data_IF_905469851134
#
_entry.id   IF_905469851134
#
_cell.length_a   1.000
_cell.length_b   1.000
_cell.length_c   1.000
_cell.angle_alpha   90.00
_cell.angle_beta   90.00
_cell.angle_gamma   90.00
#
_symmetry.space_group_name_H-M   'P 1'
#
loop_
_entity.id
_entity.type
_entity.pdbx_description
1 polymer ?
#
# COMPACT_ATOMS: atom_id res chain seq x y z
N UNK A 1 -0.62 8.75 -14.13
CA UNK A 1 -0.38 8.22 -13.22
C UNK A 1 -0.28 10.04 -12.04
N UNK A 2 -1.44 9.90 -11.27
CA UNK A 2 -1.77 11.24 -10.38
C UNK A 2 -0.94 11.42 -9.87
N UNK A 3 0.52 10.70 -8.97
CA UNK A 3 1.45 10.80 -8.33
C UNK A 3 2.71 11.36 -9.40
N UNK A 4 3.99 11.47 -8.02
CA UNK A 4 5.16 12.13 -8.69
C UNK A 4 5.99 11.21 -7.87
N UNK A 5 6.21 9.40 -8.65
CA UNK A 5 6.75 8.99 -7.72
C UNK A 5 8.13 9.00 -7.90
N UNK A 6 8.80 9.42 -8.46
CA UNK A 6 9.97 9.84 -8.03
C UNK A 6 10.32 10.27 -6.43
N UNK A 7 9.66 10.63 -6.46
CA UNK A 7 9.31 11.71 -4.62
C UNK A 7 8.95 9.96 -3.81
N UNK A 8 8.49 9.22 -4.22
CA UNK A 8 8.73 7.96 -3.71
C UNK A 8 9.78 7.27 -3.67
N UNK A 9 10.30 6.80 -5.00
CA UNK A 9 11.65 5.75 -4.94
C UNK A 9 12.83 6.33 -4.85
N UNK A 10 13.50 7.60 -4.51
CA UNK A 10 14.64 8.05 -4.35
C UNK A 10 14.43 8.34 -2.63
N UNK A 11 13.54 8.55 -1.96
CA UNK A 11 13.41 8.48 -0.49
C UNK A 11 13.26 6.92 0.11
N UNK A 12 12.78 6.24 -0.92
CA UNK A 12 13.06 4.35 -0.34
C UNK A 12 14.39 4.10 -0.60
N UNK A 13 14.68 3.82 -1.88
CA UNK A 13 15.96 3.67 -1.96
C UNK A 13 17.39 4.47 -1.24
N UNK A 14 17.24 5.55 -0.65
CA UNK A 14 17.90 6.09 0.50
C UNK A 14 18.55 5.86 1.23
N UNK A 15 17.16 5.40 2.37
CA UNK A 15 16.38 4.71 3.24
C UNK A 15 17.03 3.22 3.47
N UNK A 16 16.59 2.17 2.55
CA UNK A 16 17.33 1.29 2.12
C UNK A 16 18.86 0.99 2.33
N UNK A 17 19.67 2.28 2.00
CA UNK A 17 20.44 2.26 2.28
C UNK A 17 21.70 2.36 0.45
N UNK A 18 21.34 2.46 -0.65
CA UNK A 18 21.40 3.15 -1.40
C UNK A 18 21.50 4.38 -1.96
N UNK A 19 22.81 4.70 -1.10
CA UNK A 19 23.64 6.09 -1.43
C UNK A 19 24.03 6.57 -2.09
N UNK A 20 24.89 6.11 -3.19
CA UNK A 20 25.98 6.69 -4.47
C UNK A 20 24.96 7.51 -5.41
N UNK A 21 24.37 8.36 -4.70
CA UNK A 21 24.02 9.40 -5.35
C UNK A 21 24.12 10.82 -4.64
N UNK A 22 23.96 11.98 -5.54
CA UNK A 22 23.83 13.44 -4.75
C UNK A 22 22.98 13.99 -4.13
N UNK A 23 22.77 13.24 -2.98
CA UNK A 23 21.37 13.39 -2.06
C UNK A 23 20.84 14.67 -1.42
N UNK A 24 21.52 15.82 -1.61
CA UNK A 24 21.31 17.02 -1.72
C UNK A 24 20.37 17.72 -2.94
N UNK A 25 20.78 17.35 -3.90
CA UNK A 25 20.48 17.46 -5.20
C UNK A 25 19.22 16.63 -5.48
N UNK A 26 19.25 15.60 -5.11
CA UNK A 26 17.83 14.71 -4.92
C UNK A 26 16.44 15.28 -3.80
N UNK A 27 17.17 15.42 -2.65
CA UNK A 27 16.10 16.29 -1.85
C UNK A 27 15.71 17.13 -2.31
N UNK A 28 16.35 18.33 -2.49
CA UNK A 28 15.83 19.78 -3.49
C UNK A 28 15.45 19.28 -4.44
N UNK A 29 15.07 18.55 -5.38
CA UNK A 29 14.55 18.36 -6.55
C UNK A 29 12.87 17.57 -6.24
N UNK A 30 12.55 16.68 -5.33
CA UNK A 30 11.84 16.03 -4.70
C UNK A 30 10.72 16.74 -3.93
N UNK A 31 11.75 18.02 -3.21
CA UNK A 31 11.18 18.68 -2.40
C UNK A 31 10.03 20.00 -3.54
N UNK A 32 11.29 20.07 -4.46
CA UNK A 32 10.30 21.23 -5.42
C UNK A 32 9.35 20.64 -6.56
N UNK A 33 9.25 19.22 -6.31
CA UNK A 33 7.92 18.56 -6.73
C UNK A 33 6.76 18.94 -6.06
N UNK A 34 6.78 18.81 -4.85
CA UNK A 34 6.22 19.36 -4.24
C UNK A 34 5.97 20.68 -3.15
N UNK A 35 6.25 20.93 -3.49
CA UNK A 35 6.24 22.90 -3.33
C UNK A 35 5.95 23.64 -4.14
N UNK A 36 6.42 23.82 -5.86
CA UNK A 36 6.65 24.28 -6.57
C UNK A 36 5.80 24.16 -8.02
N UNK A 37 4.64 24.69 -7.87
CA UNK A 37 3.82 24.63 -9.26
C UNK A 37 4.66 23.68 -10.81
N UNK A 38 3.50 23.17 -11.44
CA UNK A 38 4.38 22.54 -12.59
C UNK A 38 4.51 21.21 -12.69
N UNK A 39 4.38 20.42 -11.42
CA UNK A 39 4.72 18.76 -11.55
C UNK A 39 3.03 18.08 -10.92
N UNK A 40 2.82 18.59 -10.04
CA UNK A 40 1.66 17.92 -9.24
C UNK A 40 0.46 19.02 -9.93
N UNK A 41 -0.04 18.31 -10.50
CA UNK A 41 -1.40 19.10 -11.17
C UNK A 41 -2.47 19.40 -10.06
N UNK A 42 -2.92 20.31 -10.04
CA UNK A 42 -3.74 20.81 -8.65
C UNK A 42 -3.06 21.23 -7.17
N UNK A 43 -1.76 21.66 -7.63
CA UNK A 43 -0.56 21.81 -6.21
C UNK A 43 -0.98 23.48 -5.90
N UNK A 44 -1.29 24.46 -6.02
CA UNK A 44 -1.95 25.23 -5.45
C UNK A 44 -2.88 25.10 -4.50
N UNK A 45 -4.05 24.44 -5.17
CA UNK A 45 -5.09 23.92 -4.48
C UNK A 45 -5.01 22.68 -2.90
N UNK A 46 -3.99 22.43 -3.24
CA UNK A 46 -3.36 20.89 -2.28
C UNK A 46 -2.60 21.55 -1.59
N UNK A 47 -2.39 22.37 -1.30
CA UNK A 47 -1.12 23.32 -0.20
C UNK A 47 -1.70 24.33 0.55
N UNK A 48 -3.13 25.15 -0.34
CA UNK A 48 -4.07 26.03 0.34
C UNK A 48 -4.77 25.27 1.23
N UNK A 49 -5.89 24.54 0.53
CA UNK A 49 -6.72 23.63 1.02
C UNK A 49 -7.16 22.80 1.81
N UNK A 50 -5.52 22.03 1.32
CA UNK A 50 -5.70 20.64 1.73
C UNK A 50 -6.20 19.35 1.21
N UNK A 51 -6.20 19.92 -0.05
CA UNK A 51 -6.77 18.93 -1.06
C UNK A 51 -6.69 19.73 -2.51
N UNK A 52 -7.00 18.04 -3.71
CA UNK A 52 -6.79 19.14 -5.32
C UNK A 52 -8.57 19.22 -5.04
N UNK A 53 -8.99 20.57 -5.27
CA UNK A 53 -10.73 20.55 -5.87
C UNK A 53 -10.95 20.30 -6.85
N UNK A 54 -12.40 19.84 -6.78
CA UNK A 54 -13.06 19.67 -8.06
C UNK A 54 -13.10 21.17 -8.42
N UNK A 55 -13.42 21.54 -10.01
CA UNK A 55 -13.58 20.55 -11.03
C UNK A 55 -12.19 20.01 -11.49
N UNK A 56 -10.99 20.02 -10.58
CA UNK A 56 -9.71 19.02 -11.23
C UNK A 56 -9.86 17.79 -11.95
N UNK A 57 -9.64 16.95 -12.95
CA UNK A 57 -9.65 15.66 -12.88
C UNK A 57 -8.76 14.63 -12.20
N UNK A 58 -9.52 13.96 -11.27
CA UNK A 58 -8.62 12.73 -10.72
C UNK A 58 -8.69 13.42 -9.62
N UNK A 59 -9.43 14.19 -8.51
CA UNK A 59 -9.03 15.41 -7.92
C UNK A 59 -8.68 14.88 -6.60
N UNK A 60 -9.71 13.24 -5.92
CA UNK A 60 -9.20 12.52 -5.03
C UNK A 60 -8.45 11.95 -5.13
N UNK A 61 -8.06 10.54 -6.28
CA UNK A 61 -6.60 10.43 -6.34
C UNK A 61 -5.31 11.27 -6.25
N UNK A 62 -5.75 12.24 -6.73
CA UNK A 62 -4.34 13.71 -6.70
C UNK A 62 -4.27 13.38 -5.28
N UNK A 63 -5.17 13.94 -4.54
CA UNK A 63 -4.85 14.10 -2.93
C UNK A 63 -4.51 13.54 -2.38
N UNK A 64 -5.34 11.94 -2.49
CA UNK A 64 -4.42 11.13 -2.01
C UNK A 64 -3.00 10.27 -2.28
N UNK A 65 -2.59 10.34 -3.36
CA UNK A 65 -0.76 10.07 -4.21
C UNK A 65 -0.20 11.57 -3.80
N UNK A 66 -0.31 12.96 -3.83
CA UNK A 66 -0.09 13.65 -3.23
C UNK A 66 0.31 13.51 -1.56
N UNK A 67 -0.15 13.35 -0.94
CA UNK A 67 -0.37 13.11 0.34
C UNK A 67 0.95 11.62 0.70
N UNK A 68 0.49 10.58 0.19
CA UNK A 68 1.66 9.28 0.04
C UNK A 68 2.71 10.33 -0.89
N UNK A 69 3.25 10.91 -1.73
CA UNK A 69 4.41 11.25 -1.61
C UNK A 69 4.84 12.20 -0.83
N UNK A 70 4.29 12.72 0.09
CA UNK A 70 4.71 13.95 0.99
C UNK A 70 5.35 13.08 1.85
N UNK A 71 4.79 11.94 2.72
CA UNK A 71 4.63 11.16 3.56
C UNK A 71 6.75 10.76 3.35
N UNK A 72 6.56 10.33 1.82
CA UNK A 72 8.15 9.85 1.48
C UNK A 72 9.37 10.87 1.36
N UNK A 73 8.90 12.00 0.89
CA UNK A 73 9.95 13.35 1.32
C UNK A 73 9.60 13.59 2.88
N UNK A 74 9.02 13.39 3.78
CA UNK A 74 9.45 13.81 5.07
C UNK A 74 10.41 12.51 5.55
N UNK A 75 10.23 11.43 5.01
CA UNK A 75 10.95 10.43 5.58
C UNK A 75 12.40 10.65 5.39
N UNK A 76 12.36 11.31 3.85
CA UNK A 76 14.12 11.64 3.18
C UNK A 76 14.14 12.95 3.97
N UNK A 77 13.65 13.86 4.11
CA UNK A 77 14.07 15.10 5.33
C UNK A 77 14.50 14.40 6.39
N UNK A 78 13.72 13.77 7.13
CA UNK A 78 13.95 13.53 8.54
C UNK A 78 15.56 12.26 8.35
N UNK A 79 15.80 11.67 7.73
CA UNK A 79 16.81 10.92 7.15
C UNK A 79 17.89 11.72 7.00
N UNK A 80 17.83 12.88 6.58
CA UNK A 80 19.12 13.92 6.17
C UNK A 80 19.04 14.97 7.51
N UNK A 81 18.47 15.02 8.75
CA UNK A 81 18.46 15.99 9.57
C UNK A 81 17.88 17.29 9.09
N UNK A 82 16.79 17.40 8.05
CA UNK A 82 16.10 18.51 7.65
C UNK A 82 14.39 18.59 8.69
N UNK A 83 15.09 18.96 9.93
CA UNK A 83 13.83 18.78 10.54
C UNK A 83 12.25 19.21 10.15
N UNK A 84 12.80 20.71 9.68
CA UNK A 84 11.52 22.07 9.54
C UNK A 84 11.05 21.30 8.21
N UNK A 85 11.50 20.69 7.84
CA UNK A 85 11.34 19.88 6.10
C UNK A 85 10.43 18.60 6.95
N UNK A 86 10.83 17.90 7.32
CA UNK A 86 9.80 16.95 7.64
C UNK A 86 8.74 17.47 8.29
N UNK A 87 9.00 18.32 9.51
CA UNK A 87 7.60 18.60 10.17
C UNK A 87 6.54 19.01 8.87
N UNK A 88 7.05 19.81 8.17
CA UNK A 88 6.04 20.17 6.81
C UNK A 88 5.67 19.47 6.21
N UNK A 89 6.41 18.41 5.36
CA UNK A 89 5.62 17.15 4.83
C UNK A 89 5.35 15.93 5.57
N UNK A 90 5.02 16.02 6.77
CA UNK A 90 4.50 15.39 7.89
C UNK A 90 2.88 15.61 8.03
N UNK A 91 2.88 16.75 8.24
CA UNK A 91 1.49 17.97 7.86
C UNK A 91 0.96 18.12 6.82
N UNK A 92 1.78 18.01 5.82
CA UNK A 92 0.99 17.71 4.21
C UNK A 92 0.43 16.39 4.07
N UNK A 93 1.28 15.00 4.86
CA UNK A 93 0.74 13.97 4.42
C UNK A 93 -0.56 13.66 5.25
N UNK A 94 -1.38 14.28 6.31
CA UNK A 94 -2.69 14.39 7.04
C UNK A 94 -3.63 14.87 5.87
N UNK A 95 -3.36 15.56 4.73
CA UNK A 95 -4.46 16.28 3.59
C UNK A 95 -5.13 15.03 3.39
N UNK A 96 -5.14 13.60 2.89
CA UNK A 96 -6.27 12.50 3.12
C UNK A 96 -7.21 13.04 3.41
N UNK A 97 -7.50 13.31 5.18
CA UNK A 97 -8.42 12.97 5.88
C UNK A 97 -9.42 14.53 5.90
N UNK A 98 -9.22 15.34 4.66
CA UNK A 98 -9.89 16.78 4.36
C UNK A 98 -10.70 15.97 3.37
N UNK A 99 -10.65 14.95 2.75
CA UNK A 99 -11.59 14.22 1.61
C UNK A 99 -12.49 13.17 2.19
N UNK A 100 -12.32 12.93 3.64
CA UNK A 100 -13.27 11.49 4.35
C UNK A 100 -14.39 11.88 4.57
N UNK A 101 -15.38 11.32 3.48
CA UNK A 101 -16.66 11.12 4.38
C UNK A 101 -17.22 10.46 5.25
N UNK A 102 -17.31 10.76 6.41
CA UNK A 102 -17.78 9.42 7.70
C UNK A 102 -19.33 9.11 7.47
N UNK A 103 -20.56 9.65 6.64
CA UNK A 103 -21.47 9.22 5.86
C UNK A 103 -20.96 7.98 5.36
N UNK A 104 -20.59 8.48 4.04
CA UNK A 104 -20.43 7.34 3.19
C UNK A 104 -19.17 5.99 3.39
N UNK A 105 -18.53 6.58 4.13
CA UNK A 105 -17.27 5.86 4.57
C UNK A 105 -16.19 5.79 3.09
N UNK A 106 -16.12 6.55 1.93
CA UNK A 106 -15.48 6.86 1.14
C UNK A 106 -14.58 8.05 1.05
N UNK A 107 -13.49 8.42 0.33
CA UNK A 107 -12.77 9.49 0.31
C UNK A 107 -13.87 9.91 -0.90
N UNK A 108 -13.88 11.51 -0.94
CA UNK A 108 -14.95 11.64 -1.91
C UNK A 108 -14.43 13.45 -2.43
N UNK A 109 -14.74 13.27 -3.51
CA UNK A 109 -14.10 14.98 -4.23
C UNK A 109 -14.84 16.25 -3.45
N UNK A 110 -13.98 17.26 -3.30
CA UNK A 110 -14.76 18.25 -2.66
C UNK A 110 -14.33 19.49 -3.62
N UNK A 111 -15.43 20.33 -3.93
CA UNK A 111 -14.84 22.22 -4.51
C UNK A 111 -14.45 22.80 -3.73
N UNK A 112 -13.75 24.53 -4.20
CA UNK A 112 -12.72 24.98 -3.12
C UNK A 112 -13.60 25.59 -2.16
N UNK A 113 -14.74 25.80 -2.25
CA UNK A 113 -15.63 25.53 -0.96
C UNK A 113 -15.93 25.18 0.24
N UNK A 114 -15.66 23.86 0.07
CA UNK A 114 -15.65 22.72 0.66
C UNK A 114 -16.97 21.97 0.72
N UNK A 115 -17.51 22.26 -0.45
CA UNK A 115 -18.99 21.08 -0.70
C UNK A 115 -18.69 19.84 -1.06
N UNK A 116 -19.38 18.49 -1.20
CA UNK A 116 -18.92 17.78 -1.96
C UNK A 116 -19.22 17.65 -3.15
N UNK A 117 -18.37 17.11 -4.11
CA UNK A 117 -18.68 16.61 -5.33
C UNK A 117 -19.48 15.69 -5.28
N UNK A 118 -20.70 15.95 -6.53
CA UNK A 118 -21.83 14.69 -6.35
C UNK A 118 -22.63 14.71 -5.16
N UNK A 119 -23.25 15.61 -4.96
CA UNK A 119 -23.79 15.85 -3.21
C UNK A 119 -25.12 14.87 -3.41
N UNK A 120 -26.13 14.85 -4.06
CA UNK A 120 -27.20 14.07 -3.80
C UNK A 120 -26.46 12.81 -5.33
N UNK A 121 -25.82 12.23 -6.00
CA UNK A 121 -25.27 11.27 -7.21
C UNK A 121 -24.33 10.68 -6.47
N UNK A 122 -23.77 10.35 -5.53
CA UNK A 122 -22.79 9.69 -4.86
C UNK A 122 -22.63 7.86 -5.01
N UNK A 123 -22.06 7.84 -6.11
CA UNK A 123 -22.49 6.43 -6.43
C UNK A 123 -20.91 5.45 -6.09
N UNK A 124 -20.55 5.12 -5.47
CA UNK A 124 -19.18 4.11 -5.06
C UNK A 124 -18.66 3.17 -6.07
N UNK A 125 -19.38 2.66 -6.87
CA UNK A 125 -19.05 1.75 -8.08
C UNK A 125 -19.09 2.65 -9.32
N UNK A 126 -19.20 4.05 -9.69
CA UNK A 126 -19.09 4.49 -10.75
C UNK A 126 -17.82 4.88 -11.06
N UNK A 127 -17.09 4.04 -12.00
CA UNK A 127 -15.86 4.22 -12.35
C UNK A 127 -15.42 5.90 -13.17
N UNK A 128 -14.33 6.45 -13.49
CA UNK A 128 -13.57 7.35 -14.08
C UNK A 128 -14.21 7.30 -15.73
N UNK A 129 -14.73 8.32 -15.85
CA UNK A 129 -15.70 9.06 -17.18
C UNK A 129 -17.09 8.60 -17.27
N UNK A 130 -17.47 7.85 -16.20
CA UNK A 130 -18.65 7.32 -16.35
C UNK A 130 -19.94 8.27 -15.53
N UNK A 131 -19.72 9.34 -15.39
CA UNK A 131 -20.13 10.17 -14.67
C UNK A 131 -19.39 10.73 -13.43
N UNK A 132 -18.45 9.93 -12.91
CA UNK A 132 -17.65 10.63 -11.77
C UNK A 132 -16.19 10.90 -12.69
N UNK A 133 -15.39 11.98 -11.99
CA UNK A 133 -14.01 12.49 -12.31
C UNK A 133 -12.92 12.28 -11.49
N UNK A 134 -13.77 11.88 -10.45
CA UNK A 134 -12.32 11.76 -8.89
C UNK A 134 -11.43 11.20 -8.75
N UNK A 135 -11.63 10.03 -9.55
CA UNK A 135 -10.33 8.82 -8.98
C UNK A 135 -10.18 8.93 -10.49
N UNK A 136 -8.84 8.28 -10.33
CA UNK A 136 -7.93 7.48 -11.41
C UNK A 136 -8.55 6.65 -12.24
N UNK A 137 -8.99 6.02 -13.12
CA UNK A 137 -8.85 4.64 -13.58
C UNK A 137 -9.60 3.93 -12.65
N UNK A 138 -10.63 4.12 -12.12
CA UNK A 138 -10.99 3.44 -10.54
C UNK A 138 -12.38 4.09 -10.70
N UNK A 139 -13.32 3.16 -9.22
CA UNK A 139 -13.75 3.99 -8.41
C UNK A 139 -13.31 4.28 -6.92
N UNK A 140 -14.43 4.71 -6.09
CA UNK A 140 -14.16 5.02 -4.90
C UNK A 140 -13.57 3.89 -3.87
N UNK A 141 -14.67 2.74 -4.12
CA UNK A 141 -13.94 1.21 -3.81
C UNK A 141 -12.44 0.81 -3.66
N UNK A 142 -12.25 1.18 -5.04
CA UNK A 142 -10.45 1.08 -5.79
C UNK A 142 -9.50 1.87 -4.89
N UNK A 143 -10.15 3.37 -4.49
CA UNK A 143 -9.39 3.94 -4.14
C UNK A 143 -9.25 4.86 -2.68
N UNK A 144 -10.39 3.89 -2.15
CA UNK A 144 -10.24 3.48 -0.76
C UNK A 144 -8.92 3.08 0.43
N UNK A 145 -8.26 2.11 -0.16
CA UNK A 145 -7.06 2.38 0.47
C UNK A 145 -5.86 2.61 0.17
N UNK A 146 -5.85 3.83 -0.27
CA UNK A 146 -4.26 4.27 -1.23
C UNK A 146 -3.80 5.18 0.70
N UNK A 147 -4.25 5.10 1.34
CA UNK A 147 -3.82 5.42 2.23
C UNK A 147 -2.87 4.42 3.20
N UNK A 148 -1.67 3.81 2.58
CA UNK A 148 -0.67 3.23 2.82
C UNK A 148 0.25 3.52 4.34
N UNK A 149 0.78 5.21 3.85
CA UNK A 149 1.39 5.64 4.88
C UNK A 149 0.50 5.73 6.37
N UNK A 150 -0.81 5.72 6.59
CA UNK A 150 -1.79 5.98 7.68
C UNK A 150 -2.43 5.08 7.48
N UNK A 151 -2.39 3.89 7.49
CA UNK A 151 -3.22 2.73 7.10
C UNK A 151 -4.10 2.64 9.18
N UNK A 152 -3.21 2.95 10.05
CA UNK A 152 -3.94 3.20 11.36
C UNK A 152 -5.02 4.13 11.85
N UNK A 153 -4.49 5.99 10.75
CA UNK A 153 -5.25 6.85 10.92
C UNK A 153 -7.13 6.28 9.78
N UNK A 154 -6.62 5.63 8.85
CA UNK A 154 -7.57 4.96 7.71
C UNK A 154 -8.53 4.17 8.94
N UNK A 155 -7.69 3.28 9.45
CA UNK A 155 -8.61 2.56 10.46
C UNK A 155 -9.40 3.21 11.79
N UNK A 156 -8.62 4.51 12.22
CA UNK A 156 -9.53 5.29 12.78
C UNK A 156 -11.02 5.69 12.43
N UNK A 157 -10.57 6.49 11.11
CA UNK A 157 -11.66 7.31 10.37
C UNK A 157 -12.87 6.43 10.18
N UNK A 158 -12.78 4.86 9.82
CA UNK A 158 -14.03 3.95 9.49
C UNK A 158 -14.37 3.32 10.89
N UNK A 159 -14.03 3.86 12.29
CA UNK A 159 -14.73 3.15 13.64
C UNK A 159 -13.85 2.13 14.17
N UNK A 160 -12.48 1.65 14.11
CA UNK A 160 -11.56 0.89 14.10
C UNK A 160 -11.71 -0.05 13.77
N UNK A 161 -11.01 -1.25 14.17
CA UNK A 161 -10.03 -2.54 13.48
C UNK A 161 -11.36 -3.53 12.62
N UNK A 162 -12.76 -3.49 13.48
CA UNK A 162 -13.71 -4.50 12.99
C UNK A 162 -14.03 -3.75 12.25
N UNK A 163 -14.66 -2.32 12.20
CA UNK A 163 -15.38 -2.01 10.58
C UNK A 163 -14.09 -1.75 9.84
N UNK A 164 -13.13 -1.53 9.27
CA UNK A 164 -11.86 -1.46 8.62
C UNK A 164 -11.86 -3.14 8.01
N UNK A 165 -11.94 -4.01 8.66
CA UNK A 165 -11.93 -5.63 8.67
C UNK A 165 -13.30 -5.88 7.44
N UNK A 166 -14.27 -5.29 7.94
CA UNK A 166 -15.69 -5.68 7.56
C UNK A 166 -15.82 -5.16 5.91
N UNK A 167 -15.09 -3.61 5.95
CA UNK A 167 -15.12 -3.03 4.76
C UNK A 167 -14.14 -3.87 3.66
N UNK A 168 -12.91 -4.10 3.99
CA UNK A 168 -12.12 -4.69 3.40
C UNK A 168 -12.92 -6.25 2.90
N UNK A 169 -13.76 -6.85 3.63
CA UNK A 169 -14.11 -8.04 3.65
C UNK A 169 -15.41 -7.50 2.38
N UNK A 170 -16.07 -6.25 2.48
CA UNK A 170 -17.08 -6.10 1.47
C UNK A 170 -16.20 -5.77 0.26
N UNK A 171 -15.34 -5.14 0.13
CA UNK A 171 -14.34 -4.51 -0.96
C UNK A 171 -14.20 -6.24 -1.65
N UNK A 172 -14.23 -6.97 -1.51
CA UNK A 172 -13.73 -7.91 -2.20
C UNK A 172 -14.37 -8.97 -2.31
N UNK A 173 -15.86 -8.88 -1.87
CA UNK A 173 -17.17 -9.64 -2.81
C UNK A 173 -17.88 -8.96 -3.09
N UNK A 174 -17.90 -7.21 -2.98
CA UNK A 174 -19.13 -6.19 -3.47
C UNK A 174 -19.09 -6.64 -5.14
N UNK A 175 -20.41 -7.03 -5.78
CA UNK A 175 -20.79 -6.80 -6.86
C UNK A 175 -21.42 -5.81 -7.29
N UNK A 176 -21.41 -5.34 -8.74
CA UNK A 176 -21.58 -4.23 -8.97
C UNK A 176 -20.38 -3.31 -9.92
N UNK A 177 -20.97 -2.07 -10.93
CA UNK A 177 -19.93 -1.55 -11.33
C UNK A 177 -19.50 -2.34 -12.84
N UNK A 178 -18.54 -1.47 -13.37
CA UNK A 178 -17.65 -1.63 -14.60
C UNK A 178 -16.65 -2.88 -14.46
N UNK A 179 -16.35 -3.14 -13.11
CA UNK A 179 -15.27 -3.47 -12.69
C UNK A 179 -14.99 -4.53 -11.28
N UNK A 180 -16.03 -4.68 -11.16
CA UNK A 180 -17.03 -5.64 -9.84
C UNK A 180 -16.67 -7.34 -10.66
N UNK A 181 -16.51 -7.94 -9.94
CA UNK A 181 -16.01 -9.63 -10.55
C UNK A 181 -16.75 -10.77 -9.14
N UNK A 182 -17.05 -11.66 -9.75
CA UNK A 182 -17.42 -12.83 -8.95
C UNK A 182 -16.22 -13.15 -7.91
N UNK A 183 -15.11 -13.47 -8.64
CA UNK A 183 -14.30 -13.49 -8.05
C UNK A 183 -13.23 -12.89 -6.87
N UNK A 184 -13.40 -11.94 -7.38
CA UNK A 184 -12.69 -10.83 -6.20
C UNK A 184 -13.54 -9.15 -5.87
N UNK A 185 -14.62 -9.22 -6.36
CA UNK A 185 -15.51 -8.38 -5.74
C UNK A 185 -15.09 -6.98 -6.60
N UNK A 186 -14.51 -5.57 -5.78
CA UNK A 186 -14.62 -4.23 -6.35
C UNK A 186 -12.93 -4.55 -6.66
N UNK A 187 -12.32 -5.20 -6.01
CA UNK A 187 -10.83 -5.51 -6.22
C UNK A 187 -9.58 -5.65 -7.39
N UNK A 188 -9.17 -4.90 -8.15
CA UNK A 188 -9.09 -5.03 -9.49
C UNK A 188 -7.77 -5.43 -9.62
N UNK A 189 -7.09 -6.67 -9.41
CA UNK A 189 -5.26 -7.18 -9.66
C UNK A 189 -4.70 -6.56 -10.94
N UNK A 190 -5.42 -6.23 -11.85
CA UNK A 190 -5.05 -5.59 -13.28
C UNK A 190 -4.40 -4.15 -13.17
N UNK A 191 -4.78 -3.40 -12.13
CA UNK A 191 -4.82 -2.04 -12.11
C UNK A 191 -3.89 -1.82 -10.62
N UNK A 192 -3.07 -0.49 -10.47
CA UNK A 192 -2.09 -0.47 -8.97
C UNK A 192 -2.92 0.40 -8.01
N UNK A 193 -3.95 0.98 -7.81
CA UNK A 193 -4.42 1.62 -6.40
C UNK A 193 -4.78 0.94 -5.79
N UNK A 194 -4.91 -0.54 -5.71
CA UNK A 194 -5.51 -1.11 -5.01
C UNK A 194 -4.88 -2.40 -4.79
N UNK A 195 -3.97 -2.54 -5.49
CA UNK A 195 -3.09 -4.16 -5.47
C UNK A 195 -2.23 -4.43 -3.85
N UNK A 196 -2.10 -3.61 -3.52
CA UNK A 196 -1.70 -3.36 -1.84
C UNK A 196 -2.73 -3.80 -0.85
N UNK A 197 -3.96 -3.63 -0.97
CA UNK A 197 -5.10 -3.61 -0.24
C UNK A 197 -5.24 -5.03 0.29
N UNK A 198 -4.74 -5.75 -0.59
CA UNK A 198 -4.68 -7.33 0.37
C UNK A 198 -3.92 -7.29 1.95
N UNK A 199 -3.12 -6.78 1.63
CA UNK A 199 -1.93 -6.56 2.78
C UNK A 199 -2.74 -6.03 3.98
N UNK A 200 -3.67 -4.94 3.69
CA UNK A 200 -3.92 -4.28 5.15
C UNK A 200 -4.43 -4.70 5.92
N UNK A 201 -5.33 -6.35 5.80
CA UNK A 201 -5.43 -7.15 7.24
C UNK A 201 -4.74 -7.43 7.74
N UNK A 202 -2.99 -6.70 8.06
CA UNK A 202 -1.78 -6.97 8.42
C UNK A 202 -2.06 -6.16 9.71
N UNK A 203 -3.00 -4.92 9.40
CA UNK A 203 -2.84 -4.18 10.32
C UNK A 203 -4.40 -3.83 11.06
N UNK A 204 -5.09 -4.68 10.89
CA UNK A 204 -5.98 -5.14 12.21
C UNK A 204 -5.89 -6.73 12.52
N UNK A 205 -4.57 -6.76 12.61
CA UNK A 205 -4.01 -8.28 13.04
C UNK A 205 -5.14 -9.38 12.63
N UNK A 206 -5.10 -9.68 11.27
CA UNK A 206 -6.12 -10.56 10.32
C UNK A 206 -5.09 -11.49 9.09
N UNK A 207 -3.74 -11.62 9.35
CA UNK A 207 -3.12 -12.00 8.19
C UNK A 207 -3.47 -13.13 7.76
N UNK A 208 -3.91 -14.21 8.48
CA UNK A 208 -4.61 -15.50 7.76
C UNK A 208 -5.29 -14.60 6.30
N UNK A 209 -6.44 -13.78 6.74
CA UNK A 209 -7.05 -13.15 5.41
C UNK A 209 -6.71 -12.55 4.48
N UNK A 210 -5.22 -11.95 4.86
CA UNK A 210 -4.29 -11.59 3.53
C UNK A 210 -3.44 -12.96 3.23
N UNK A 211 -2.96 -13.57 3.77
CA UNK A 211 -2.73 -15.21 2.99
C UNK A 211 -3.63 -15.80 2.33
N UNK A 212 -5.08 -15.55 2.42
CA UNK A 212 -6.51 -15.99 1.86
C UNK A 212 -6.27 -15.26 0.58
N UNK A 213 -5.88 -14.34 0.83
CA UNK A 213 -6.25 -13.39 -0.76
C UNK A 213 -5.38 -13.29 -1.45
N UNK A 214 -3.98 -12.98 -0.75
CA UNK A 214 -2.70 -12.88 -1.58
C UNK A 214 -2.50 -14.44 -2.15
N UNK A 215 -2.69 -15.35 -1.75
CA UNK A 215 -3.02 -16.88 -2.47
C UNK A 215 -3.73 -17.00 -3.77
N UNK A 216 -5.18 -16.46 -3.46
CA UNK A 216 -6.01 -16.67 -4.81
C UNK A 216 -5.75 -15.88 -5.85
N UNK A 217 -5.04 -14.35 -5.41
CA UNK A 217 -4.65 -13.27 -6.81
C UNK A 217 -3.69 -13.78 -7.42
N UNK A 218 -2.78 -14.90 -6.73
CA UNK A 218 -1.65 -15.65 -7.22
C UNK A 218 -1.96 -16.83 -8.18
N UNK A 219 -3.22 -17.60 -7.44
CA UNK A 219 -3.31 -18.60 -8.60
C UNK A 219 -4.15 -18.07 -9.96
N UNK A 220 -5.17 -16.74 -9.45
CA UNK A 220 -6.09 -16.93 -10.39
C UNK A 220 -5.51 -15.99 -11.67
N UNK A 221 -4.39 -14.85 -10.81
CA UNK A 221 -4.60 -13.47 -11.94
C UNK A 221 -3.40 -13.98 -12.76
N UNK A 222 -2.32 -15.27 -12.28
CA UNK A 222 -0.91 -15.24 -13.10
C UNK A 222 -1.07 -16.85 -13.68
N UNK A 223 -0.30 -16.62 -14.91
CA UNK A 223 -0.39 -17.61 -15.72
C UNK A 223 0.76 -18.01 -16.36
N UNK A 224 1.41 -19.45 -16.81
CA UNK A 224 2.12 -20.03 -17.51
C UNK A 224 1.86 -19.62 -18.70
N UNK A 225 1.34 -18.49 -19.97
CA UNK A 225 1.13 -18.64 -20.99
C UNK A 225 1.28 -17.04 -21.43
N UNK A 226 1.24 -16.46 -22.67
CA UNK A 226 1.41 -15.10 -23.00
C UNK A 226 0.32 -14.31 -22.73
N UNK A 227 -0.66 -14.61 -22.04
CA UNK A 227 -1.85 -13.70 -21.48
C UNK A 227 -1.51 -13.71 -19.98
N UNK A 228 -0.55 -14.37 -19.17
CA UNK A 228 0.35 -14.75 -18.17
C UNK A 228 -0.24 -13.44 -17.03
N UNK A 229 -0.24 -12.55 -17.36
CA UNK A 229 -1.21 -11.48 -16.42
C UNK A 229 -2.03 -10.57 -16.91
N UNK A 230 -2.90 -10.36 -15.33
CA UNK A 230 -3.80 -9.43 -15.92
C UNK A 230 -3.07 -7.96 -16.08
N UNK A 231 -3.99 -7.36 -16.79
CA UNK A 231 -4.11 -5.66 -17.42
C UNK A 231 -2.33 -5.56 -17.74
N UNK A 232 -1.69 -4.53 -17.76
CA UNK A 232 -0.86 -4.18 -18.57
C UNK A 232 0.42 -4.36 -17.26
N UNK A 233 1.85 -4.83 -18.03
CA UNK A 233 2.56 -5.12 -16.85
C UNK A 233 3.03 -4.09 -16.41
N UNK A 234 3.17 -2.91 -17.04
CA UNK A 234 3.49 -1.15 -16.53
C UNK A 234 4.49 -1.38 -15.97
N UNK A 235 5.44 -1.02 -16.83
CA UNK A 235 7.38 -1.25 -16.47
C UNK A 235 7.77 -2.22 -15.47
N UNK A 236 7.38 -3.23 -15.15
CA UNK A 236 7.54 -4.59 -14.47
C UNK A 236 6.56 -4.73 -13.02
N UNK A 237 5.60 -3.41 -12.80
CA UNK A 237 5.10 -3.30 -11.64
C UNK A 237 4.11 -5.13 -11.34
N UNK A 238 3.74 -5.53 -12.17
CA UNK A 238 2.90 -6.87 -12.19
C UNK A 238 3.89 -7.96 -11.82
N UNK A 239 4.99 -8.16 -12.75
CA UNK A 239 6.05 -9.24 -12.16
C UNK A 239 6.50 -9.39 -11.11
N UNK A 240 6.72 -7.39 -10.72
CA UNK A 240 7.37 -7.41 -9.04
C UNK A 240 6.37 -7.66 -7.46
N UNK A 241 5.35 -7.71 -8.03
CA UNK A 241 4.08 -8.02 -7.32
C UNK A 241 3.85 -9.27 -7.37
N UNK A 242 4.34 -10.10 -8.08
CA UNK A 242 4.31 -11.54 -8.18
C UNK A 242 5.27 -12.03 -7.71
N UNK A 243 6.32 -11.14 -8.05
CA UNK A 243 8.06 -12.18 -7.38
C UNK A 243 7.99 -11.64 -5.74
N UNK A 244 7.47 -10.83 -5.19
CA UNK A 244 7.09 -10.32 -3.69
C UNK A 244 6.85 -11.35 -2.92
N UNK A 245 5.23 -11.13 -3.62
CA UNK A 245 4.08 -12.42 -3.20
C UNK A 245 4.26 -13.74 -3.35
N UNK A 246 5.06 -14.26 -4.37
CA UNK A 246 5.23 -15.33 -4.00
C UNK A 246 6.12 -15.88 -3.39
N UNK A 247 7.33 -15.26 -2.73
CA UNK A 247 8.31 -15.15 -1.82
C UNK A 247 7.25 -14.62 -0.30
N UNK A 248 6.58 -14.57 -0.16
CA UNK A 248 5.60 -14.67 1.12
C UNK A 248 5.35 -12.92 2.02
N UNK A 249 5.68 -12.01 1.15
CA UNK A 249 6.14 -10.34 1.82
C UNK A 249 5.71 -9.52 0.36
N UNK A 250 5.44 -8.71 0.61
CA UNK A 250 5.28 -7.00 -0.19
C UNK A 250 5.58 -5.62 0.45
N UNK A 251 6.52 -5.03 -0.10
CA UNK A 251 6.28 -3.91 -0.08
C UNK A 251 4.87 -2.71 0.20
N UNK A 252 4.58 -2.74 1.14
CA UNK A 252 3.37 -2.16 1.10
C UNK A 252 3.56 -0.44 1.77
N UNK A 253 4.03 -0.35 2.19
CA UNK A 253 4.79 1.09 2.83
C UNK A 253 5.97 1.51 2.27
N UNK A 254 6.32 2.63 1.33
CA UNK A 254 7.63 2.87 1.21
C UNK A 254 8.29 3.74 2.23
N UNK A 255 9.58 4.19 1.67
CA UNK A 255 10.29 4.59 3.14
C UNK A 255 10.08 3.99 4.60
N UNK A 256 9.70 2.86 4.56
CA UNK A 256 9.78 2.50 6.15
C UNK A 256 10.46 1.19 5.34
N UNK A 257 11.56 0.59 6.12
CA UNK A 257 12.74 -0.41 5.87
C UNK A 257 11.90 -1.94 6.29
N UNK A 258 10.51 -1.93 5.95
CA UNK A 258 9.34 -3.17 6.30
C UNK A 258 8.96 -3.45 5.30
N UNK A 259 8.56 -5.09 4.96
CA UNK A 259 8.20 -5.85 4.35
C UNK A 259 6.64 -6.56 5.38
N UNK A 260 5.43 -6.08 4.09
CA UNK A 260 4.21 -6.48 4.97
C UNK A 260 4.55 -8.29 4.55
N UNK A 261 3.97 -9.33 5.63
CA UNK A 261 3.79 -10.51 5.37
C UNK A 261 2.79 -10.83 5.10
N UNK A 262 2.52 -11.56 3.66
CA UNK A 262 1.27 -12.48 2.77
C UNK A 262 0.99 -13.74 3.36
N UNK A 263 1.64 -14.72 1.39
CA UNK A 263 2.23 -16.26 2.24
C UNK A 263 3.04 -16.47 1.27
N UNK A 264 3.58 -17.10 0.99
CA UNK A 264 4.42 -17.76 0.21
C UNK A 264 4.45 -19.04 -0.33
N UNK A 265 4.03 -18.93 -1.90
CA UNK A 265 4.14 -20.36 -2.72
C UNK A 265 5.08 -21.37 -3.06
N UNK A 266 6.20 -20.98 -2.97
CA UNK A 266 7.47 -21.60 -3.30
C UNK A 266 8.15 -22.34 -1.98
N UNK A 267 8.46 -23.70 -1.92
CA UNK A 267 9.28 -24.18 -0.66
C UNK A 267 10.47 -23.58 -0.41
N UNK A 268 10.84 -23.11 -0.64
CA UNK A 268 12.37 -22.56 -1.00
C UNK A 268 13.02 -21.39 -1.93
N UNK A 269 13.50 -20.29 -1.77
CA UNK A 269 13.95 -19.27 -2.15
C UNK A 269 15.40 -18.99 -1.85
N UNK A 270 16.07 -18.82 -2.83
CA UNK A 270 17.68 -18.12 -2.10
C UNK A 270 17.91 -16.93 -3.24
N UNK A 271 18.03 -15.94 -2.34
CA UNK A 271 18.42 -14.40 -3.02
C UNK A 271 20.09 -14.64 -2.84
N UNK A 272 20.63 -14.36 -4.24
CA UNK A 272 22.28 -13.82 -4.06
C UNK A 272 21.97 -12.16 -4.00
N UNK A 273 22.79 -11.83 -2.74
CA UNK A 273 22.69 -10.37 -3.04
C UNK A 273 23.98 -9.76 -3.20
N UNK A 274 23.67 -8.23 -4.03
CA UNK A 274 25.17 -7.99 -4.52
C UNK A 274 26.12 -7.35 -3.38
N UNK A 275 26.09 -7.47 -2.03
CA UNK A 275 26.90 -7.85 -1.40
C UNK A 275 27.74 -9.31 -1.22
N UNK A 276 27.42 -10.10 -1.81
CA UNK A 276 28.09 -11.27 -1.90
C UNK A 276 27.37 -12.10 -0.54
N UNK A 277 26.45 -11.51 0.09
CA UNK A 277 25.30 -12.46 1.17
C UNK A 277 24.14 -12.98 0.51
N UNK A 278 23.74 -14.54 1.19
CA UNK A 278 23.08 -15.28 0.70
C UNK A 278 21.87 -15.00 1.47
N UNK A 279 20.76 -14.63 1.18
CA UNK A 279 19.85 -15.44 2.18
C UNK A 279 18.63 -16.27 1.72
N UNK A 280 18.20 -17.43 2.55
CA UNK A 280 17.39 -18.20 2.10
C UNK A 280 15.78 -18.32 3.06
N UNK A 281 15.18 -18.15 1.80
CA UNK A 281 13.47 -18.12 2.67
C UNK A 281 13.04 -19.79 2.46
N UNK A 282 12.50 -20.36 3.77
CA UNK A 282 11.67 -21.56 3.52
C UNK A 282 10.60 -21.56 3.71
N UNK A 283 9.67 -22.53 3.19
CA UNK A 283 8.18 -22.70 3.69
C UNK A 283 7.99 -24.42 4.11
N UNK A 284 7.96 -24.52 5.21
CA UNK A 284 7.89 -25.97 5.46
C UNK A 284 6.38 -26.22 5.51
N UNK A 285 6.26 -27.69 4.81
CA UNK A 285 4.80 -28.11 4.50
C UNK A 285 4.14 -26.98 3.90
N UNK A 286 4.56 -26.79 3.03
CA UNK A 286 4.09 -25.16 1.79
C UNK A 286 2.98 -26.57 1.04
N UNK A 287 1.70 -25.69 0.80
CA UNK A 287 1.01 -26.06 -0.40
C UNK A 287 -0.14 -25.63 -0.61
N UNK A 288 -1.27 -25.94 -1.91
CA UNK A 288 -2.17 -25.03 -1.96
C UNK A 288 -3.48 -25.06 -0.88
N UNK A 289 -3.47 -26.16 -0.08
CA UNK A 289 -4.27 -25.81 1.42
C UNK A 289 -3.33 -25.53 2.75
N UNK A 290 -2.39 -25.56 2.28
CA UNK A 290 -1.39 -25.14 3.73
C UNK A 290 -1.26 -23.79 3.80
N UNK A 291 -1.55 -22.53 2.99
CA UNK A 291 -1.70 -21.66 2.96
C UNK A 291 -1.57 -20.41 4.48
N UNK A 292 -1.66 -20.73 5.15
CA UNK A 292 -1.22 -20.10 6.81
C UNK A 292 -0.37 -20.17 7.16
N UNK A 293 0.35 -19.49 7.41
CA UNK A 293 1.44 -19.08 8.56
C UNK A 293 0.99 -19.51 9.97
N UNK A 294 1.56 -20.37 10.15
CA UNK A 294 1.36 -20.90 11.70
C UNK A 294 2.80 -20.79 12.72
N UNK A 295 3.70 -20.25 12.03
CA UNK A 295 4.64 -19.92 12.90
C UNK A 295 5.98 -19.13 12.08
N UNK A 296 6.80 -18.36 12.36
CA UNK A 296 8.01 -18.22 11.47
C UNK A 296 8.94 -17.50 12.37
N UNK A 297 10.66 -17.97 11.90
CA UNK A 297 11.62 -17.60 12.51
C UNK A 297 12.85 -17.11 11.37
N UNK A 298 13.12 -16.29 11.74
CA UNK A 298 14.14 -15.05 10.86
C UNK A 298 15.65 -15.36 11.80
N UNK A 299 16.72 -16.46 10.98
CA UNK A 299 18.29 -16.46 11.53
C UNK A 299 17.81 -17.13 12.86
N UNK A 300 16.82 -18.36 12.94
CA UNK A 300 16.29 -19.24 13.73
C UNK A 300 15.81 -18.72 15.10
N UNK A 301 15.69 -17.29 14.86
CA UNK A 301 15.13 -16.92 16.30
C UNK A 301 13.37 -16.72 15.99
N UNK A 302 12.26 -17.33 17.10
CA UNK A 302 10.98 -17.28 16.42
C UNK A 302 10.68 -15.45 16.06
N UNK A 303 9.91 -15.29 15.30
CA UNK A 303 9.26 -13.70 14.57
C UNK A 303 7.68 -14.39 14.87
N UNK A 304 6.95 -13.15 15.64
CA UNK A 304 5.65 -13.30 15.79
C UNK A 304 4.62 -12.23 14.94
N UNK A 305 5.81 -11.24 14.64
CA UNK A 305 4.93 -10.15 13.47
C UNK A 305 4.67 -10.45 11.80
N UNK A 306 3.89 -9.47 11.78
CA UNK A 306 2.89 -9.75 10.07
C UNK A 306 3.90 -8.49 9.53
N UNK A 307 5.03 -8.28 9.39
CA UNK A 307 5.79 -7.77 8.76
C UNK A 307 8.00 -8.83 9.69
N UNK A 308 7.98 -7.99 7.93
CA UNK A 308 10.00 -8.76 7.96
C UNK A 308 10.24 -7.28 7.54
N UNK A 309 11.26 -7.32 8.75
CA UNK A 309 12.72 -5.86 8.38
C UNK A 309 13.65 -6.20 7.23
N UNK A 310 13.41 -5.10 6.35
CA UNK A 310 14.63 -4.98 5.39
C UNK A 310 15.78 -5.58 5.44
N UNK A 311 16.53 -5.11 7.21
CA UNK A 311 17.95 -6.04 7.10
C UNK A 311 17.44 -7.58 7.32
N UNK A 312 16.67 -7.83 7.35
CA UNK A 312 16.58 -9.89 7.44
C UNK A 312 16.94 -10.05 6.18
N UNK A 313 16.28 -9.55 5.51
CA UNK A 313 16.53 -9.86 3.72
C UNK A 313 18.09 -9.62 3.30
N UNK A 314 18.35 -8.30 3.57
CA UNK A 314 20.19 -7.55 2.71
C UNK A 314 21.33 -7.77 3.58
N UNK A 315 21.07 -8.39 4.88
CA UNK A 315 22.22 -9.13 5.69
C UNK A 315 22.43 -10.13 5.38
N UNK A 316 21.70 -11.07 4.72
CA UNK A 316 21.62 -12.66 4.44
C UNK A 316 21.05 -13.68 5.92
N UNK A 317 20.62 -14.64 5.62
CA UNK A 317 20.84 -15.81 6.71
C UNK A 317 19.70 -16.54 6.23
N UNK A 318 18.74 -16.95 7.35
CA UNK A 318 17.51 -17.60 6.91
C UNK A 318 15.89 -16.99 7.38
N UNK A 319 15.48 -16.84 6.78
CA UNK A 319 13.82 -16.88 6.62
C UNK A 319 12.83 -18.39 6.91
N UNK A 320 12.33 -18.59 7.68
CA UNK A 320 11.49 -19.82 8.02
C UNK A 320 10.08 -19.38 7.86
N UNK A 321 9.17 -19.90 7.09
CA UNK A 321 7.82 -20.25 7.55
C UNK A 321 7.40 -21.76 7.83
N UNK A 322 6.23 -21.64 8.44
CA UNK A 322 5.90 -23.11 9.26
C UNK A 322 4.61 -22.77 8.28
N UNK A 323 3.99 -23.63 7.39
CA UNK A 323 2.36 -23.58 6.84
C UNK A 323 1.53 -24.19 7.28
N UNK A 324 0.30 -24.24 7.39
CA UNK A 324 -0.75 -25.23 8.02
C UNK A 324 -2.18 -24.96 6.98
N UNK A 325 -2.80 -25.70 7.16
CA UNK A 325 -3.53 -25.90 6.31
C UNK A 325 -5.01 -24.87 7.00
N UNK A 326 -5.02 -24.20 8.41
CA UNK A 326 -5.99 -23.54 8.89
C UNK A 326 -5.69 -22.66 9.26
N UNK A 327 -6.18 -20.93 9.92
CA UNK A 327 -5.60 -19.70 10.44
C UNK A 327 -5.31 -20.25 12.00
N UNK A 328 -3.94 -19.28 12.34
CA UNK A 328 -3.29 -19.56 13.87
C UNK A 328 -3.60 -18.29 14.64
N UNK A 329 -3.05 -17.87 15.32
CA UNK A 329 -3.00 -16.87 16.42
C UNK A 329 -1.29 -16.19 16.03
N UNK A 330 -0.65 -16.30 15.30
CA UNK A 330 0.84 -15.92 14.72
C UNK A 330 -0.04 -14.57 14.15
N UNK A 331 0.86 -13.52 14.55
CA UNK A 331 0.86 -12.23 13.74
C UNK A 331 -0.45 -11.32 14.15
N UNK A 332 -0.74 -12.32 15.24
CA UNK A 332 -2.78 -11.16 15.25
C UNK A 332 -2.27 -10.79 16.44
N UNK A 333 -1.48 -10.06 17.79
CA UNK A 333 -1.38 -9.40 18.16
C UNK A 333 -1.36 -7.99 17.64
N UNK A 334 -1.69 -6.87 18.43
CA UNK A 334 -0.95 -5.68 18.11
C UNK A 334 0.32 -5.03 17.84
N UNK A 335 1.28 -5.51 18.57
CA UNK A 335 2.36 -5.70 18.81
C UNK A 335 3.29 -6.35 17.41
N UNK A 336 2.01 -6.85 16.53
CA UNK A 336 2.85 -7.88 15.60
C UNK A 336 2.23 -6.79 14.05
N UNK A 337 1.68 -5.63 14.43
CA UNK A 337 1.06 -5.07 12.94
C UNK A 337 2.40 -4.29 12.52
N UNK A 338 2.27 -4.37 11.21
CA UNK A 338 3.01 -3.47 10.55
C UNK A 338 2.49 -1.33 11.23
N UNK A 339 4.07 -1.05 10.65
CA UNK A 339 4.13 0.24 10.88
C UNK A 339 3.07 1.50 10.28
N UNK A 340 2.68 2.07 11.07
CA UNK A 340 1.74 3.26 10.34
C UNK A 340 1.87 5.04 11.22
N UNK A 341 1.60 5.62 9.86
CA UNK A 341 2.21 7.17 10.89
C UNK A 341 1.39 7.47 12.34
N UNK A 342 0.34 7.30 12.69
CA UNK A 342 -0.77 7.16 13.63
C UNK A 342 -0.21 6.23 14.60
N UNK A 343 -0.14 6.79 15.63
CA UNK A 343 0.40 5.15 16.64
C UNK A 343 -0.99 4.63 17.31
N UNK A 344 -1.27 3.23 17.21
CA UNK A 344 -2.18 2.65 18.30
C UNK A 344 -1.59 3.38 19.47
N UNK A 345 -3.58 3.45 19.63
CA UNK A 345 -3.72 3.77 21.55
C UNK A 345 -3.18 2.28 22.34
N UNK A 346 -1.87 2.81 23.28
CA UNK A 346 -2.04 2.06 23.92
C UNK A 346 -2.89 1.94 25.00
#
# INVERSE_FOLDING_TARGET
>A
MPGTWADVVIPDAYIKGIRDFDTEAAFALVKKNATVDGRRNGLENYLKLGYVSHPNYINVSRTLEHAYCDFNVGKFAEALGKDADAEFFYTQTQNFQNLWDPQTKFFRGKDKDGNWSYPDDFDPFTYTGKGNNDYCEGNAWQWNWHVMQDTQGLINLMGGDAAFEQKLDVFLTAQGGDHGSEEFGQYWHGNEPDQHALYAYNYVGAPAKAAKWVRRVLEKEYRNDTWGISGNEDAGQMSAWYIFSAMGFYPYLHSVPEYTIGSPIFDAVTLNLPNGATCVITAKDNSAENMYVQSMCINGKAWDKSFLPHEALVNGGTIEFKMGPKPSKWGTSEASRPYSMTPRDQ
#
